data_IF_278554729025
#
_entry.id   IF_278554729025
#
_cell.length_a   1.000
_cell.length_b   1.000
_cell.length_c   1.000
_cell.angle_alpha   90.00
_cell.angle_beta   90.00
_cell.angle_gamma   90.00
#
_symmetry.space_group_name_H-M   'P 1'
#
loop_
_entity.id
_entity.type
_entity.pdbx_description
1 polymer ?
#
# COMPACT_ATOMS: atom_id res chain seq x y z
N UNK A 1 -8.24 0.87 5.74
CA UNK A 1 -9.15 1.17 7.33
C UNK A 1 -10.46 1.41 7.03
N UNK A 2 -10.68 2.32 6.25
CA UNK A 2 -12.13 3.23 5.92
C UNK A 2 -13.17 2.22 5.20
N UNK A 3 -12.32 1.80 4.13
CA UNK A 3 -13.49 0.99 3.21
C UNK A 3 -13.70 -0.41 3.86
N UNK A 4 -12.51 -1.10 4.29
CA UNK A 4 -13.16 -1.96 4.75
C UNK A 4 -14.26 -2.43 6.23
N UNK A 5 -14.08 -0.89 7.06
CA UNK A 5 -15.00 -0.72 8.06
C UNK A 5 -16.44 -0.53 7.44
N UNK A 6 -16.79 0.43 6.51
CA UNK A 6 -17.63 0.65 5.65
C UNK A 6 -18.45 -0.70 5.61
N UNK A 7 -17.59 -1.74 4.70
CA UNK A 7 -18.19 -2.73 4.51
C UNK A 7 -18.70 -3.74 5.48
N UNK A 8 -17.87 -3.80 5.96
CA UNK A 8 -17.94 -4.89 7.88
C UNK A 8 -19.25 -3.83 8.31
N UNK A 9 -19.82 -2.78 8.23
CA UNK A 9 -20.98 -2.09 8.94
C UNK A 9 -22.04 -2.89 8.20
N UNK A 10 -22.26 -3.21 7.24
CA UNK A 10 -23.10 -3.81 6.59
C UNK A 10 -23.27 -5.05 6.98
N UNK A 11 -22.88 -5.60 7.80
CA UNK A 11 -23.13 -6.65 8.29
C UNK A 11 -23.06 -7.41 9.71
N UNK A 12 -22.06 -6.29 10.56
CA UNK A 12 -21.88 -6.18 11.60
C UNK A 12 -21.82 -5.13 12.66
N UNK A 13 -22.30 -4.78 13.51
CA UNK A 13 -22.05 -3.56 14.38
C UNK A 13 -20.55 -3.47 14.77
N UNK A 14 -20.02 -1.96 13.95
CA UNK A 14 -18.60 -1.91 14.63
C UNK A 14 -18.34 -0.72 14.99
N UNK A 15 -17.56 -0.21 15.77
CA UNK A 15 -16.94 0.96 16.65
C UNK A 15 -15.46 0.89 16.46
N UNK A 16 -14.71 2.17 15.70
CA UNK A 16 -13.33 2.46 15.11
C UNK A 16 -13.15 3.18 16.63
N UNK A 17 -11.73 2.63 17.14
CA UNK A 17 -11.49 3.42 17.78
C UNK A 17 -9.58 3.88 17.32
N UNK A 18 -9.53 4.91 16.89
CA UNK A 18 -8.32 5.47 15.88
C UNK A 18 -7.40 6.85 17.35
N UNK A 19 -6.50 7.43 16.55
CA UNK A 19 -5.76 8.29 17.05
C UNK A 19 -5.48 9.59 15.96
N UNK A 20 -5.41 10.27 16.35
CA UNK A 20 -5.07 11.52 15.07
C UNK A 20 -6.02 12.85 15.49
N UNK A 21 -6.48 13.66 14.86
CA UNK A 21 -7.82 15.01 14.28
C UNK A 21 -8.73 14.53 14.82
N UNK A 22 -9.69 15.08 15.95
CA UNK A 22 -11.00 14.45 15.68
C UNK A 22 -11.78 14.38 14.31
N UNK A 23 -12.56 13.15 14.42
CA UNK A 23 -13.55 12.56 13.41
C UNK A 23 -15.22 12.52 14.07
N UNK A 24 -15.92 13.62 13.03
CA UNK A 24 -17.60 13.80 13.15
C UNK A 24 -17.80 12.44 12.04
N UNK A 25 -17.90 11.52 13.03
CA UNK A 25 -18.27 10.23 12.61
C UNK A 25 -18.89 9.10 13.40
N UNK A 26 -20.21 8.38 13.10
CA UNK A 26 -21.14 7.74 13.83
C UNK A 26 -20.13 6.30 14.23
N UNK A 27 -19.71 6.22 15.18
CA UNK A 27 -18.68 4.55 15.70
C UNK A 27 -17.74 4.72 15.87
N UNK A 28 -17.26 6.10 15.87
CA UNK A 28 -15.72 6.14 15.20
C UNK A 28 -14.75 7.21 16.38
N UNK A 29 -14.30 6.73 17.20
CA UNK A 29 -13.51 7.38 18.91
C UNK A 29 -12.47 7.79 18.77
N UNK A 30 -12.06 9.11 18.53
CA UNK A 30 -10.55 9.12 18.55
C UNK A 30 -9.99 9.89 20.04
N UNK A 31 -9.07 8.49 20.37
CA UNK A 31 -8.21 8.97 21.18
C UNK A 31 -6.68 9.83 21.20
N UNK A 32 -6.80 11.19 21.76
CA UNK A 32 -5.92 11.86 21.95
C UNK A 32 -4.21 11.01 22.73
N UNK A 33 -3.51 11.68 22.75
CA UNK A 33 -1.98 11.62 23.48
C UNK A 33 -2.35 12.07 24.77
N UNK A 34 -1.81 11.26 25.90
CA UNK A 34 -1.37 11.96 27.03
C UNK A 34 -0.93 13.05 27.35
N UNK A 35 -1.29 14.10 27.69
CA UNK A 35 -0.45 16.09 27.87
C UNK A 35 0.73 15.95 28.52
N UNK A 36 0.61 15.04 29.31
CA UNK A 36 1.72 14.38 30.05
C UNK A 36 3.11 13.94 29.09
N UNK A 37 2.52 13.46 28.14
CA UNK A 37 3.60 12.89 27.32
C UNK A 37 3.94 13.73 25.55
N UNK A 38 3.39 15.24 25.54
CA UNK A 38 3.20 15.96 24.62
C UNK A 38 5.05 15.90 24.10
N UNK A 39 5.95 15.89 25.13
CA UNK A 39 7.39 16.08 24.71
C UNK A 39 7.85 14.45 24.34
N UNK A 40 7.05 13.97 24.64
CA UNK A 40 8.02 12.44 24.36
C UNK A 40 8.33 11.32 23.31
N UNK A 41 8.81 10.56 22.67
CA UNK A 41 9.13 10.11 21.63
C UNK A 41 7.78 9.80 21.03
N UNK A 42 7.17 9.67 19.93
CA UNK A 42 6.03 9.25 19.18
C UNK A 42 5.97 7.91 19.38
N UNK A 43 6.78 6.94 19.69
CA UNK A 43 6.30 5.38 20.27
C UNK A 43 5.62 5.69 21.66
N UNK A 44 6.18 6.18 22.38
CA UNK A 44 5.43 6.31 23.72
C UNK A 44 4.35 7.14 23.76
N UNK A 45 4.30 7.62 22.67
CA UNK A 45 2.65 9.18 22.31
C UNK A 45 1.67 7.98 22.07
N UNK A 46 2.02 6.46 20.60
CA UNK A 46 1.39 5.94 20.65
C UNK A 46 0.95 4.56 21.41
N UNK A 47 1.81 4.11 22.04
CA UNK A 47 1.24 3.44 23.03
C UNK A 47 0.59 3.72 24.67
N UNK A 48 0.74 5.19 24.81
CA UNK A 48 -0.79 6.30 25.59
C UNK A 48 -2.27 6.29 24.49
N UNK A 49 -2.25 6.01 24.08
CA UNK A 49 -3.23 6.61 22.88
C UNK A 49 -3.72 4.82 23.49
N UNK A 50 -3.05 3.63 22.71
CA UNK A 50 -3.09 2.47 23.03
C UNK A 50 -4.43 2.29 24.26
N UNK A 51 -3.48 2.35 25.50
CA UNK A 51 -4.26 2.27 26.77
C UNK A 51 -5.40 2.68 26.86
N UNK A 52 -5.45 4.12 26.27
CA UNK A 52 -7.04 4.67 26.45
C UNK A 52 -7.86 4.12 24.95
N UNK A 53 -7.62 3.15 24.19
CA UNK A 53 -8.29 2.50 23.51
C UNK A 53 -8.73 1.03 24.11
N UNK A 54 -7.52 0.47 24.99
CA UNK A 54 -7.96 -0.89 26.15
C UNK A 54 -9.16 -0.12 26.58
N UNK A 55 -9.47 0.72 27.52
CA UNK A 55 -10.22 1.14 28.30
C UNK A 55 -11.48 1.01 27.59
N UNK A 56 -11.40 2.21 26.64
CA UNK A 56 -12.92 2.43 26.14
C UNK A 56 -13.41 1.03 25.02
N UNK A 57 -12.35 -0.36 24.92
CA UNK A 57 -13.05 -1.22 24.36
C UNK A 57 -13.93 -2.17 25.25
N UNK A 58 -14.87 -1.99 25.84
CA UNK A 58 -15.69 -2.72 26.87
C UNK A 58 -17.23 -2.93 25.63
N UNK A 59 -17.50 -3.97 26.15
CA UNK A 59 -18.94 -4.76 25.58
C UNK A 59 -19.50 -5.12 24.42
N UNK A 60 -17.94 -5.63 23.56
CA UNK A 60 -17.93 -6.14 22.17
C UNK A 60 -17.26 -7.31 22.04
N UNK A 61 -18.09 -8.09 21.51
CA UNK A 61 -17.55 -9.49 20.82
C UNK A 61 -15.98 -10.07 20.56
N UNK A 62 -15.18 -8.86 20.19
CA UNK A 62 -13.77 -9.16 19.15
C UNK A 62 -13.25 -7.37 19.20
N UNK A 63 -12.12 -7.66 19.55
CA UNK A 63 -11.01 -6.78 19.38
C UNK A 63 -10.35 -6.87 18.00
N UNK A 64 -9.92 -6.28 17.34
CA UNK A 64 -9.34 -6.26 16.21
C UNK A 64 -8.50 -5.10 15.81
N UNK A 65 -7.19 -5.22 15.92
CA UNK A 65 -6.13 -3.90 15.73
C UNK A 65 -5.52 -4.18 14.28
N UNK A 66 -4.90 -3.34 13.62
CA UNK A 66 -4.43 -2.90 12.65
C UNK A 66 -2.69 -2.06 13.00
N UNK A 67 -1.89 -2.90 12.39
CA UNK A 67 -0.50 -2.60 12.92
C UNK A 67 0.19 -2.45 13.92
N UNK A 68 0.94 -1.90 14.59
CA UNK A 68 1.22 -1.56 15.95
C UNK A 68 1.20 -0.35 16.61
N UNK A 69 0.81 0.57 15.70
CA UNK A 69 0.10 1.75 16.44
C UNK A 69 -0.94 1.27 17.34
N UNK A 70 -1.80 0.01 16.72
CA UNK A 70 -2.85 -0.14 17.21
C UNK A 70 -3.09 -1.63 18.41
N UNK A 71 -1.98 -2.18 17.82
CA UNK A 71 -1.52 -3.71 18.22
C UNK A 71 -1.79 -3.61 20.12
N UNK A 72 -1.08 -3.15 20.94
CA UNK A 72 -0.50 -3.50 22.09
C UNK A 72 -2.03 -2.90 22.42
N UNK A 73 -2.58 -2.02 21.93
CA UNK A 73 -4.20 -1.21 22.68
C UNK A 73 -5.30 -2.23 22.78
N UNK A 74 -5.26 -3.56 21.34
CA UNK A 74 -6.22 -4.64 21.00
C UNK A 74 -5.93 -5.18 22.14
N UNK A 75 -4.06 -6.26 21.92
CA UNK A 75 -3.61 -7.03 23.24
C UNK A 75 -4.02 -6.98 24.44
N UNK A 76 -4.13 -5.70 24.93
CA UNK A 76 -4.37 -4.93 26.34
C UNK A 76 -6.11 -5.34 26.47
N UNK A 77 -6.96 -4.72 25.46
CA UNK A 77 -8.30 -4.71 25.61
C UNK A 77 -8.66 -6.18 25.89
N UNK A 78 -8.05 -7.14 24.73
CA UNK A 78 -8.43 -8.39 24.85
C UNK A 78 -8.34 -9.44 26.27
N UNK A 79 -7.33 -9.19 26.49
CA UNK A 79 -6.49 -8.92 28.24
C UNK A 79 -7.31 -8.48 29.52
N UNK A 80 -8.17 -7.25 28.91
CA UNK A 80 -8.63 -6.54 30.46
C UNK A 80 -9.98 -6.62 30.52
N UNK A 81 -10.54 -7.43 29.59
CA UNK A 81 -12.58 -7.31 29.26
C UNK A 81 -12.46 -8.99 29.19
N UNK A 82 -11.66 -10.06 28.85
CA UNK A 82 -11.66 -11.34 28.19
C UNK A 82 -12.34 -11.01 26.75
N UNK A 83 -11.99 -10.93 25.80
CA UNK A 83 -12.91 -11.13 24.79
C UNK A 83 -11.44 -11.38 23.36
N UNK A 84 -11.87 -12.50 22.62
CA UNK A 84 -10.39 -12.16 21.62
C UNK A 84 -10.40 -10.95 20.79
N UNK A 85 -8.75 -11.26 20.68
CA UNK A 85 -7.92 -10.77 19.85
C UNK A 85 -7.54 -10.82 18.70
N UNK A 86 -7.84 -10.18 17.52
CA UNK A 86 -6.95 -10.16 16.46
C UNK A 86 -6.51 -9.55 16.40
N UNK A 87 -5.25 -9.65 15.29
CA UNK A 87 -3.79 -8.40 14.41
C UNK A 87 -4.19 -8.71 13.30
N UNK A 88 -4.25 -7.77 12.40
CA UNK A 88 -3.58 -7.33 11.04
C UNK A 88 -2.09 -7.12 10.85
N UNK A 89 -1.64 -8.02 10.19
CA UNK A 89 -0.04 -6.93 9.36
C UNK A 89 -0.19 -6.53 7.95
N UNK A 90 -0.30 -4.90 8.11
CA UNK A 90 0.20 -4.83 6.87
C UNK A 90 1.24 -4.29 6.60
N UNK A 91 2.60 -4.76 7.53
CA UNK A 91 3.70 -4.74 6.79
C UNK A 91 4.63 -5.01 8.92
N UNK A 92 5.30 -5.73 8.53
CA UNK A 92 6.13 -5.99 9.46
C UNK A 92 7.53 -5.08 9.87
N UNK A 93 7.63 -4.89 11.45
CA UNK A 93 8.95 -4.25 11.45
C UNK A 93 10.17 -4.99 11.44
N UNK A 94 10.14 -6.18 11.24
CA UNK A 94 11.94 -6.69 11.15
C UNK A 94 11.97 -6.60 10.07
N UNK A 95 10.59 -7.02 8.65
CA UNK A 95 11.27 -6.68 7.17
C UNK A 95 11.17 -5.05 6.92
N UNK A 96 11.23 -4.14 7.88
CA UNK A 96 11.71 -3.09 7.76
C UNK A 96 12.88 -2.57 8.42
N UNK A 97 13.95 -3.35 8.44
CA UNK A 97 15.25 -2.52 9.05
C UNK A 97 16.03 -0.77 9.45
N UNK A 98 15.17 -0.46 8.02
CA UNK A 98 15.97 1.01 7.85
C UNK A 98 15.20 1.82 8.31
N UNK A 99 13.86 1.87 8.95
CA UNK A 99 13.05 2.24 9.72
C UNK A 99 13.44 2.88 11.14
N UNK A 100 15.14 1.72 11.53
CA UNK A 100 15.58 2.71 12.68
C UNK A 100 16.30 3.72 12.55
N UNK A 101 16.41 3.93 11.11
CA UNK A 101 17.42 5.20 11.12
C UNK A 101 16.50 6.69 11.52
N UNK A 102 14.60 6.39 11.06
CA UNK A 102 13.48 7.14 11.65
C UNK A 102 13.29 7.64 12.81
N UNK A 103 13.54 6.23 13.19
CA UNK A 103 12.17 5.99 14.72
C UNK A 103 13.44 6.43 15.80
N UNK A 104 14.74 5.58 15.50
CA UNK A 104 16.00 5.32 16.52
C UNK A 104 15.45 5.11 17.30
N UNK A 105 15.20 4.86 18.85
CA UNK A 105 14.77 4.14 20.05
C UNK A 105 13.10 3.67 19.79
N UNK A 106 12.35 4.67 18.76
CA UNK A 106 10.74 4.17 18.80
C UNK A 106 11.16 2.95 17.88
N UNK A 107 11.95 2.83 17.12
CA UNK A 107 12.20 0.95 16.48
C UNK A 107 11.93 0.32 17.35
N UNK A 108 12.86 -0.26 18.32
CA UNK A 108 13.19 -1.17 19.26
C UNK A 108 11.74 -1.17 20.44
N UNK A 109 10.80 -0.35 20.15
CA UNK A 109 9.70 -0.30 20.70
C UNK A 109 8.24 -0.57 20.32
N UNK A 110 8.47 -0.30 18.94
CA UNK A 110 7.35 -0.58 17.89
C UNK A 110 7.26 -1.92 17.46
N UNK A 111 8.59 -2.21 17.29
CA UNK A 111 9.15 -3.81 17.23
C UNK A 111 8.98 -4.87 18.39
N UNK A 112 9.30 -4.41 19.68
CA UNK A 112 8.23 -4.96 20.56
C UNK A 112 6.74 -5.10 21.12
N UNK A 113 6.24 -3.67 20.83
CA UNK A 113 4.78 -3.90 20.61
C UNK A 113 4.32 -4.66 19.88
N UNK A 114 4.57 -4.59 18.35
CA UNK A 114 4.01 -5.62 17.41
C UNK A 114 4.34 -7.06 17.49
N UNK A 115 5.75 -7.68 17.98
CA UNK A 115 5.75 -9.10 18.56
C UNK A 115 4.80 -9.20 19.59
N UNK A 116 4.64 -8.04 20.50
CA UNK A 116 3.80 -9.04 21.47
C UNK A 116 2.48 -9.04 20.95
N UNK A 117 1.71 -8.04 20.23
CA UNK A 117 0.34 -8.10 20.40
C UNK A 117 0.43 -9.16 18.97
N UNK A 118 0.89 -9.23 18.22
CA UNK A 118 1.00 -10.98 17.17
C UNK A 118 1.09 -12.26 17.88
N UNK A 119 2.19 -12.13 18.55
CA UNK A 119 2.88 -13.68 19.60
C UNK A 119 1.29 -14.29 20.76
N UNK A 120 0.19 -12.78 21.36
CA UNK A 120 -0.79 -13.36 21.76
C UNK A 120 -2.17 -13.12 21.31
N UNK A 121 -2.21 -12.45 20.10
CA UNK A 121 -3.90 -12.62 19.04
C UNK A 121 -4.07 -13.75 18.89
N UNK A 122 -5.31 -14.41 19.65
CA UNK A 122 -5.93 -15.43 18.71
C UNK A 122 -6.03 -16.14 17.48
N UNK A 123 -5.86 -14.76 16.77
CA UNK A 123 -5.91 -15.24 15.11
C UNK A 123 -4.96 -13.55 14.82
N UNK A 124 -3.91 -13.91 13.62
CA UNK A 124 -3.47 -12.83 13.03
C UNK A 124 -3.82 -13.29 11.45
N UNK A 125 -4.19 -12.23 10.88
CA UNK A 125 -4.62 -11.58 9.40
C UNK A 125 -3.40 -11.14 8.70
N UNK A 126 -2.72 -11.96 7.99
CA UNK A 126 -1.83 -11.80 6.70
C UNK A 126 -2.80 -11.42 5.76
N UNK A 127 -1.81 -10.10 4.67
CA UNK A 127 -2.48 -9.22 3.49
C UNK A 127 -2.17 -10.32 2.59
N UNK A 128 -1.36 -10.91 2.80
CA UNK A 128 -0.98 -11.65 1.61
C UNK A 128 -0.41 -13.10 1.73
N UNK A 129 -0.61 -14.58 1.29
CA UNK A 129 0.00 -15.58 1.45
C UNK A 129 1.54 -15.36 1.95
N UNK A 130 2.45 -14.43 0.96
CA UNK A 130 4.12 -14.51 1.37
C UNK A 130 4.19 -13.48 2.96
N UNK A 131 2.75 -12.67 3.16
CA UNK A 131 3.18 -12.10 4.35
C UNK A 131 2.68 -13.07 5.33
N UNK A 132 2.10 -14.01 5.32
CA UNK A 132 2.30 -14.94 6.18
C UNK A 132 3.23 -15.66 6.58
N UNK A 133 4.31 -16.37 5.19
CA UNK A 133 4.99 -16.94 5.83
C UNK A 133 6.13 -15.57 6.11
N UNK A 134 6.65 -14.20 5.79
CA UNK A 134 7.39 -13.65 6.82
C UNK A 134 6.25 -13.38 8.46
N UNK A 135 5.20 -13.70 8.78
CA UNK A 135 5.35 -13.36 10.15
C UNK A 135 5.51 -14.78 10.69
N UNK A 136 5.52 -15.72 10.13
CA UNK A 136 5.76 -17.49 10.66
C UNK A 136 7.49 -17.31 10.60
N UNK A 137 7.91 -16.58 10.07
CA UNK A 137 9.94 -16.26 10.18
C UNK A 137 9.76 -15.51 11.13
N UNK A 138 9.11 -14.37 11.19
CA UNK A 138 9.61 -13.41 12.08
C UNK A 138 8.97 -13.54 13.37
N UNK A 139 8.21 -14.65 13.74
CA UNK A 139 7.55 -14.65 15.38
C UNK A 139 7.01 -16.11 14.99
N UNK A 140 8.29 -17.12 15.18
CA UNK A 140 8.09 -18.68 15.59
C UNK A 140 6.89 -19.09 16.53
N UNK A 141 6.69 -18.41 17.98
CA UNK A 141 5.65 -18.85 18.48
C UNK A 141 4.38 -18.69 17.61
N UNK A 142 3.82 -18.26 17.06
CA UNK A 142 3.11 -18.20 16.25
C UNK A 142 2.51 -19.50 15.23
N UNK A 143 1.33 -20.03 15.88
CA UNK A 143 0.89 -21.19 15.54
C UNK A 143 0.21 -20.96 14.44
N UNK A 144 0.50 -22.04 13.13
CA UNK A 144 0.79 -21.59 11.73
C UNK A 144 -0.93 -21.79 11.20
N UNK A 145 -1.53 -21.98 12.06
CA UNK A 145 -3.23 -22.18 11.78
C UNK A 145 -3.95 -21.15 12.88
N UNK A 146 -3.06 -19.92 13.52
CA UNK A 146 -3.71 -19.22 13.87
C UNK A 146 -3.42 -17.94 13.02
N UNK A 147 -2.83 -17.95 11.46
CA UNK A 147 -2.55 -16.90 10.97
C UNK A 147 -3.26 -16.96 9.24
N UNK A 148 -4.63 -16.51 9.29
CA UNK A 148 -5.27 -16.51 8.20
C UNK A 148 -4.84 -15.26 6.95
N UNK A 149 -5.09 -15.95 6.20
CA UNK A 149 -4.62 -14.94 5.05
C UNK A 149 -6.38 -14.31 4.35
N UNK A 150 -6.12 -12.89 4.52
CA UNK A 150 -7.17 -11.96 4.44
C UNK A 150 -6.62 -11.35 3.58
N UNK A 151 -6.78 -10.61 2.25
CA UNK A 151 -6.26 -9.99 1.00
C UNK A 151 -6.74 -8.29 1.45
N UNK A 152 -6.28 -7.22 1.20
CA UNK A 152 -6.88 -6.53 1.23
C UNK A 152 -7.89 -6.04 0.02
N UNK A 153 -8.85 -5.24 -0.36
CA UNK A 153 -9.58 -5.02 -1.26
C UNK A 153 -9.48 -3.36 -2.27
N UNK A 154 -10.24 -3.78 -3.05
CA UNK A 154 -10.46 -2.24 -4.09
C UNK A 154 -12.04 -2.12 -3.96
N UNK A 155 -12.07 -0.85 -4.03
CA UNK A 155 -13.51 -0.18 -4.38
C UNK A 155 -13.60 0.06 -5.51
N UNK A 156 -14.07 -1.01 -6.95
CA UNK A 156 -14.21 -0.61 -8.24
C UNK A 156 -14.96 0.48 -8.49
N UNK A 157 -15.62 1.01 -7.70
CA UNK A 157 -17.01 2.03 -7.89
C UNK A 157 -16.22 3.25 -8.02
N UNK A 158 -15.43 3.38 -6.78
CA UNK A 158 -15.30 4.41 -6.46
C UNK A 158 -13.39 4.56 -7.29
N UNK A 159 -12.67 3.59 -7.36
CA UNK A 159 -11.56 3.70 -8.38
C UNK A 159 -12.14 2.47 -10.00
N UNK A 160 -12.27 3.64 -10.94
CA UNK A 160 -12.54 3.46 -12.12
C UNK A 160 -12.19 4.16 -13.23
N UNK A 161 -12.02 3.66 -14.41
CA UNK A 161 -11.59 4.51 -16.01
C UNK A 161 -12.00 5.91 -15.60
N UNK A 162 -11.54 6.89 -16.19
CA UNK A 162 -11.92 8.77 -15.89
C UNK A 162 -11.84 9.18 -17.54
N UNK A 163 -12.95 10.40 -17.36
CA UNK A 163 -12.22 11.27 -18.55
C UNK A 163 -10.89 11.34 -18.76
N UNK A 164 -9.86 11.40 -19.73
CA UNK A 164 -8.73 11.91 -19.63
C UNK A 164 -8.19 13.41 -20.76
N UNK A 165 -7.60 13.85 -21.22
CA UNK A 165 -7.13 15.13 -21.89
C UNK A 165 -8.19 15.99 -21.88
N UNK A 166 -8.74 15.85 -23.16
CA UNK A 166 -9.91 17.06 -23.95
C UNK A 166 -11.08 16.32 -23.25
N UNK A 167 -11.08 15.45 -23.21
CA UNK A 167 -12.68 14.88 -22.69
C UNK A 167 -12.79 15.42 -21.05
N UNK A 168 -11.77 15.31 -20.32
CA UNK A 168 -11.75 15.35 -18.96
C UNK A 168 -11.54 18.04 -18.37
N UNK A 169 -12.87 17.91 -17.87
CA UNK A 169 -12.96 18.94 -17.80
C UNK A 169 -12.01 19.83 -17.18
N UNK A 170 -11.17 19.21 -16.29
CA UNK A 170 -9.67 19.72 -15.66
C UNK A 170 -8.96 18.86 -15.50
N UNK A 171 -8.00 18.96 -16.33
CA UNK A 171 -6.90 17.64 -17.24
C UNK A 171 -5.77 18.13 -16.56
N UNK A 172 -5.53 17.24 -15.54
CA UNK A 172 -3.43 17.22 -14.91
C UNK A 172 -2.44 17.17 -16.00
N UNK A 173 -3.15 15.92 -16.66
CA UNK A 173 -1.86 15.63 -18.32
C UNK A 173 -2.32 16.65 -19.33
N UNK A 174 -2.61 17.04 -19.35
CA UNK A 174 -2.83 18.67 -19.86
C UNK A 174 -2.44 19.75 -19.72
N UNK A 175 -2.45 20.09 -17.80
CA UNK A 175 -1.72 21.08 -17.33
C UNK A 175 -0.19 20.45 -17.72
N UNK A 176 0.36 18.92 -17.12
CA UNK A 176 1.74 19.26 -17.38
C UNK A 176 2.10 18.76 -18.80
N UNK A 177 1.67 19.28 -19.86
CA UNK A 177 1.91 19.16 -21.53
C UNK A 177 2.16 17.70 -21.59
N UNK A 178 1.82 16.67 -21.10
CA UNK A 178 1.51 15.04 -21.70
C UNK A 178 1.34 15.12 -23.00
N UNK A 179 2.28 14.42 -24.15
CA UNK A 179 1.32 14.07 -25.47
C UNK A 179 0.44 12.75 -25.75
N UNK A 180 -0.66 12.82 -25.71
CA UNK A 180 -1.48 12.07 -26.15
C UNK A 180 -1.33 10.81 -27.12
N UNK A 181 -0.81 11.53 -28.32
CA UNK A 181 -0.36 10.79 -29.06
C UNK A 181 1.05 9.73 -28.66
N UNK A 182 1.34 9.96 -27.99
CA UNK A 182 2.65 9.10 -27.48
C UNK A 182 2.35 8.35 -26.10
N UNK A 183 3.53 6.95 -26.11
CA UNK A 183 3.34 6.08 -25.16
C UNK A 183 3.42 6.83 -23.30
N UNK A 184 1.97 6.56 -22.96
CA UNK A 184 2.82 6.74 -21.47
C UNK A 184 3.36 5.84 -20.12
N UNK A 185 3.97 5.90 -19.39
CA UNK A 185 4.02 5.63 -18.45
C UNK A 185 4.02 6.28 -17.10
N UNK A 186 2.94 5.51 -16.01
CA UNK A 186 2.68 6.08 -14.77
C UNK A 186 3.56 5.84 -13.32
N UNK A 187 3.92 6.17 -12.27
CA UNK A 187 3.89 6.16 -11.22
C UNK A 187 3.64 6.44 -10.00
N UNK A 188 2.84 5.69 -9.38
CA UNK A 188 2.44 6.61 -7.88
C UNK A 188 2.62 6.17 -6.81
N UNK A 189 3.30 6.95 -6.06
CA UNK A 189 3.46 6.53 -4.62
C UNK A 189 4.57 7.72 -3.88
N UNK A 190 4.46 7.43 -2.88
CA UNK A 190 5.89 7.76 -1.83
C UNK A 190 7.24 7.77 -1.85
N UNK A 191 8.01 9.02 -2.28
CA UNK A 191 9.15 9.03 -2.41
C UNK A 191 10.39 7.92 -1.25
N UNK A 192 9.85 6.86 -1.51
CA UNK A 192 10.87 5.91 0.16
C UNK A 192 11.19 4.99 -0.46
N UNK A 193 12.40 4.31 0.07
CA UNK A 193 12.94 3.31 -0.13
C UNK A 193 11.94 2.10 -0.67
N UNK A 194 11.78 1.83 0.28
CA UNK A 194 10.19 0.64 -0.17
C UNK A 194 9.87 0.70 -1.50
N UNK A 195 9.05 1.96 -2.23
CA UNK A 195 8.93 2.17 -3.46
C UNK A 195 9.45 2.24 -4.55
N UNK A 196 10.58 2.08 -4.29
CA UNK A 196 11.99 1.94 -5.14
C UNK A 196 11.99 2.66 -6.64
N UNK A 197 11.33 3.77 -6.58
CA UNK A 197 11.11 5.51 -7.60
C UNK A 197 12.21 5.49 -7.91
N UNK A 198 14.05 5.17 -7.02
CA UNK A 198 15.22 5.68 -7.68
C UNK A 198 15.45 4.59 -8.49
N UNK A 199 15.29 2.92 -9.14
CA UNK A 199 15.26 2.00 -9.88
C UNK A 199 14.20 2.00 -10.87
N UNK A 200 13.38 3.22 -10.91
CA UNK A 200 12.47 3.20 -11.94
C UNK A 200 12.97 4.37 -12.75
N UNK A 201 13.44 5.68 -11.69
CA UNK A 201 14.07 6.81 -12.43
C UNK A 201 15.63 6.15 -13.39
N UNK A 202 16.20 5.29 -12.86
CA UNK A 202 17.19 4.50 -13.59
C UNK A 202 17.16 3.82 -14.85
N UNK A 203 15.96 3.36 -14.40
CA UNK A 203 15.12 2.53 -16.09
C UNK A 203 14.69 3.25 -16.75
N UNK A 204 14.09 4.29 -16.54
CA UNK A 204 13.58 5.01 -17.51
C UNK A 204 14.31 5.81 -18.42
N UNK A 205 15.94 5.79 -18.10
CA UNK A 205 16.71 6.48 -18.71
C UNK A 205 16.93 5.69 -20.59
N UNK A 206 16.26 4.07 -20.18
CA UNK A 206 16.47 2.90 -21.24
C UNK A 206 15.44 2.73 -22.01
N UNK A 207 14.19 3.87 -21.82
CA UNK A 207 13.00 3.57 -21.99
C UNK A 207 13.22 3.76 -23.83
N UNK A 208 12.53 3.07 -24.25
CA UNK A 208 12.91 3.78 -25.58
C UNK A 208 12.01 5.17 -26.03
N UNK A 209 12.52 5.88 -27.35
CA UNK A 209 12.36 7.06 -27.75
C UNK A 209 11.00 7.60 -27.81
N UNK A 210 10.26 8.52 -27.20
CA UNK A 210 8.94 9.07 -27.56
C UNK A 210 8.20 9.06 -26.02
N UNK A 211 8.71 7.48 -25.55
CA UNK A 211 8.19 7.14 -23.84
C UNK A 211 7.72 8.21 -23.05
N UNK A 212 7.04 8.58 -22.70
CA UNK A 212 6.85 9.62 -21.45
C UNK A 212 6.63 9.05 -20.21
N UNK A 213 7.33 9.42 -18.51
CA UNK A 213 7.44 8.99 -17.94
C UNK A 213 6.29 10.27 -16.95
N UNK A 214 5.29 9.75 -16.67
CA UNK A 214 4.54 10.56 -15.14
C UNK A 214 4.96 10.69 -13.97
N UNK A 215 5.96 10.80 -13.26
CA UNK A 215 6.19 10.59 -11.90
C UNK A 215 4.69 11.23 -10.78
N UNK A 216 4.19 10.81 -10.47
CA UNK A 216 3.30 11.24 -9.01
C UNK A 216 4.25 10.61 -8.06
N UNK A 217 5.25 11.38 -7.28
CA UNK A 217 6.08 11.31 -6.44
C UNK A 217 6.25 12.56 -5.15
N UNK A 218 5.82 11.91 -4.49
CA UNK A 218 5.86 12.97 -3.41
C UNK A 218 6.25 12.23 -1.88
N UNK A 219 6.26 13.16 -0.77
CA UNK A 219 6.63 13.21 0.61
C UNK A 219 7.38 12.18 1.27
N UNK A 220 8.97 12.66 0.85
CA UNK A 220 10.21 11.95 0.80
C UNK A 220 9.95 11.38 2.61
N UNK A 221 10.93 9.68 2.74
CA UNK A 221 10.61 9.67 4.07
C UNK A 221 11.93 10.25 4.75
N UNK A 222 12.80 10.95 4.22
CA UNK A 222 14.34 11.40 4.49
C UNK A 222 14.55 12.61 3.94
N UNK A 223 15.30 13.80 4.09
CA UNK A 223 15.73 14.80 3.22
C UNK A 223 16.68 14.21 2.11
N UNK A 224 17.45 12.88 2.59
CA UNK A 224 18.53 12.64 1.86
C UNK A 224 18.23 11.60 0.77
N UNK A 225 16.90 11.13 0.70
CA UNK A 225 16.30 10.30 0.04
C UNK A 225 15.82 11.33 -0.96
N UNK A 226 14.74 12.70 -0.64
CA UNK A 226 14.45 14.14 -1.57
C UNK A 226 15.77 14.12 -2.21
N UNK A 227 16.52 14.40 -1.13
CA UNK A 227 17.69 15.01 -2.14
C UNK A 227 18.38 14.18 -3.48
N UNK A 228 18.39 13.02 -3.39
CA UNK A 228 19.19 12.09 -4.33
C UNK A 228 17.96 11.80 -5.22
N UNK A 229 16.93 11.64 -4.52
CA UNK A 229 15.31 11.21 -5.60
C UNK A 229 15.45 12.54 -7.20
N UNK A 230 15.68 13.48 -6.22
CA UNK A 230 15.41 15.05 -7.14
C UNK A 230 16.36 15.46 -8.27
N UNK A 231 17.69 14.78 -7.65
CA UNK A 231 19.53 14.60 -8.59
C UNK A 231 18.99 14.06 -9.73
N UNK A 232 18.41 12.52 -9.35
CA UNK A 232 18.40 11.43 -10.36
C UNK A 232 17.01 12.05 -11.17
N UNK A 233 15.73 12.72 -10.94
CA UNK A 233 15.17 13.48 -11.49
C UNK A 233 15.36 14.40 -12.67
N UNK A 234 16.22 15.66 -12.31
CA UNK A 234 17.16 16.48 -12.91
C UNK A 234 18.12 16.07 -14.20
N UNK A 235 18.73 14.78 -13.92
CA UNK A 235 19.54 14.25 -14.64
C UNK A 235 19.03 13.24 -15.61
N UNK A 236 17.73 13.10 -15.54
CA UNK A 236 17.25 12.45 -16.73
C UNK A 236 16.44 13.44 -17.54
N UNK A 237 15.88 14.05 -16.52
CA UNK A 237 14.97 15.39 -17.44
C UNK A 237 16.38 15.95 -18.56
N UNK A 238 17.11 16.20 -17.76
CA UNK A 238 18.31 16.85 -18.78
C UNK A 238 18.76 15.50 -20.22
N UNK A 239 18.36 14.92 -19.96
CA UNK A 239 18.83 13.78 -20.96
C UNK A 239 17.70 13.27 -22.10
N UNK A 240 16.55 13.22 -21.48
CA UNK A 240 15.19 13.05 -21.98
C UNK A 240 14.33 13.84 -21.99
N UNK A 241 13.74 14.15 -22.74
CA UNK A 241 12.05 14.76 -22.64
C UNK A 241 10.95 13.88 -22.29
N UNK A 242 10.03 14.46 -21.92
CA UNK A 242 8.71 13.75 -21.73
C UNK A 242 8.31 12.99 -19.72
N UNK A 243 9.60 13.56 -19.30
CA UNK A 243 9.60 13.41 -17.87
C UNK A 243 8.63 14.02 -17.00
N UNK A 244 7.96 13.79 -16.51
CA UNK A 244 6.78 14.66 -15.96
C UNK A 244 6.91 14.08 -14.17
N UNK A 245 7.09 15.04 -13.52
CA UNK A 245 7.26 14.71 -11.90
C UNK A 245 6.34 16.25 -10.93
N UNK A 246 5.71 15.38 -10.64
CA UNK A 246 4.40 15.65 -9.75
C UNK A 246 4.75 15.52 -8.43
N UNK A 247 5.25 16.58 -7.43
CA UNK A 247 5.54 16.16 -6.08
C UNK A 247 4.21 16.37 -5.32
N UNK A 248 3.72 17.36 -5.39
CA UNK A 248 2.34 17.54 -4.86
C UNK A 248 1.50 16.03 -4.50
N UNK A 249 0.66 16.44 -3.11
CA UNK A 249 -0.48 14.83 -3.58
C UNK A 249 -1.74 15.58 -4.21
N UNK A 250 -2.06 14.54 -5.42
CA UNK A 250 -2.84 14.63 -5.92
C UNK A 250 -4.13 14.58 -5.46
N UNK A 251 -5.38 14.60 -5.81
CA UNK A 251 -6.74 13.94 -5.93
C UNK A 251 -7.32 12.87 -6.23
N UNK A 252 -7.37 11.94 -5.80
CA UNK A 252 -7.81 10.87 -6.35
C UNK A 252 -8.02 11.00 -7.33
N UNK A 253 -9.20 11.60 -7.97
CA UNK A 253 -9.86 11.54 -9.54
C UNK A 253 -8.51 12.20 -10.47
N UNK A 254 -7.52 13.13 -10.33
CA UNK A 254 -6.18 13.23 -10.80
C UNK A 254 -5.55 11.98 -10.95
N UNK A 255 -5.67 11.29 -10.02
CA UNK A 255 -4.54 10.23 -9.85
C UNK A 255 -5.40 8.80 -11.01
N UNK A 256 -6.57 8.86 -10.67
CA UNK A 256 -7.56 8.21 -11.53
C UNK A 256 -7.69 8.45 -12.99
N UNK A 257 -7.33 9.45 -13.15
CA UNK A 257 -6.70 10.56 -14.34
C UNK A 257 -5.52 9.72 -15.32
N UNK A 258 -4.60 9.70 -14.68
CA UNK A 258 -3.05 9.77 -14.36
C UNK A 258 -3.04 8.37 -15.13
N UNK A 259 -3.20 7.00 -14.30
CA UNK A 259 -3.87 6.30 -14.41
C UNK A 259 -4.46 5.45 -15.65
N UNK A 260 -5.63 6.09 -15.94
CA UNK A 260 -6.51 5.51 -17.08
C UNK A 260 -5.65 5.99 -18.09
N UNK A 261 -5.14 7.21 -18.24
CA UNK A 261 -4.27 7.33 -19.71
C UNK A 261 -3.36 7.07 -19.74
N UNK A 262 -2.92 6.35 -18.76
CA UNK A 262 -1.46 5.82 -19.06
C UNK A 262 -1.36 3.88 -19.75
N UNK A 263 -0.27 4.02 -20.43
CA UNK A 263 -0.15 2.25 -21.00
C UNK A 263 0.06 1.33 -20.29
N UNK A 264 0.99 1.62 -19.20
CA UNK A 264 1.10 1.07 -18.37
C UNK A 264 1.96 1.84 -16.94
N UNK A 265 1.38 0.74 -15.60
CA UNK A 265 1.58 1.49 -14.28
C UNK A 265 2.76 0.95 -13.99
N UNK A 266 3.86 1.30 -13.47
CA UNK A 266 5.32 0.81 -12.72
C UNK A 266 4.76 0.51 -11.40
N UNK A 267 4.98 -0.50 -10.82
CA UNK A 267 5.34 -1.03 -9.29
C UNK A 267 6.46 -1.43 -9.23
N UNK A 268 8.13 -1.13 -8.82
CA UNK A 268 8.95 -1.30 -8.58
C UNK A 268 10.00 -1.15 -7.24
N UNK A 269 8.67 -1.80 -6.60
CA UNK A 269 8.57 -2.03 -4.49
C UNK A 269 9.91 -3.12 -4.50
N UNK A 270 10.80 -2.78 -3.51
CA UNK A 270 11.52 -3.67 -3.15
C UNK A 270 11.21 -4.29 -2.19
N UNK A 271 9.77 -3.86 -1.61
CA UNK A 271 9.02 -4.15 -0.47
C UNK A 271 7.38 -3.96 -0.66
N UNK A 272 6.83 -5.29 -0.40
CA UNK A 272 5.24 -5.05 -1.35
C UNK A 272 4.41 -5.76 -0.54
N UNK A 273 3.85 -5.76 1.04
CA UNK A 273 2.93 -6.39 1.17
C UNK A 273 1.93 -6.98 0.84
N UNK A 274 1.02 -6.02 0.01
CA UNK A 274 0.19 -6.76 -1.06
C UNK A 274 0.65 -6.12 -2.38
N UNK A 275 -0.06 -4.74 -2.29
CA UNK A 275 0.59 -3.89 -3.94
C UNK A 275 -0.70 -3.56 -3.99
N UNK A 276 -1.75 -2.96 -3.07
CA UNK A 276 -2.90 -2.24 -3.52
C UNK A 276 -2.70 -0.75 -5.02
N UNK A 277 -1.97 -0.26 -4.91
CA UNK A 277 -1.95 0.62 -5.97
C UNK A 277 -1.22 0.18 -7.31
N UNK A 278 -1.53 -1.58 -7.36
CA UNK A 278 -1.21 -2.52 -8.15
C UNK A 278 -2.44 -2.74 -8.68
N UNK A 279 -4.20 -2.84 -7.80
CA UNK A 279 -4.92 -2.61 -7.75
C UNK A 279 -5.99 -1.38 -8.07
N UNK A 280 -5.64 -0.20 -7.97
CA UNK A 280 -6.09 0.60 -8.26
C UNK A 280 -5.47 1.18 -9.60
N UNK A 281 -4.68 0.77 -10.34
CA UNK A 281 -4.15 0.85 -11.53
C UNK A 281 -5.00 -0.34 -12.61
N UNK A 282 -4.94 -1.64 -12.03
CA UNK A 282 -5.89 -2.55 -12.61
C UNK A 282 -7.00 -1.62 -12.49
N UNK A 283 -7.63 -1.39 -11.36
CA UNK A 283 -9.34 -0.75 -11.77
C UNK A 283 -9.39 0.37 -12.43
N UNK A 284 -8.34 0.80 -12.54
CA UNK A 284 -8.44 2.11 -13.99
C UNK A 284 -8.03 1.49 -15.54
N UNK A 285 -8.24 0.35 -15.64
CA UNK A 285 -7.95 -0.49 -16.89
C UNK A 285 -6.31 -0.51 -17.30
N UNK A 286 -5.44 0.26 -16.37
CA UNK A 286 -4.07 -0.23 -16.31
C UNK A 286 -3.23 -1.57 -16.64
N UNK A 287 -2.78 -1.84 -17.46
CA UNK A 287 -1.59 -2.45 -17.78
C UNK A 287 -0.46 -2.80 -16.76
N UNK A 288 0.13 -3.35 -15.66
CA UNK A 288 0.82 -3.14 -14.67
C UNK A 288 2.10 -3.95 -14.99
N UNK A 289 3.32 -3.30 -14.43
CA UNK A 289 4.53 -3.84 -14.66
C UNK A 289 5.22 -3.96 -13.40
N UNK A 290 5.63 -4.69 -12.87
CA UNK A 290 5.63 -4.70 -11.29
C UNK A 290 6.87 -5.56 -11.02
N UNK A 291 7.05 -5.05 -9.69
CA UNK A 291 8.54 -6.33 -9.13
C UNK A 291 7.71 -7.60 -8.53
N UNK A 292 8.44 -8.72 -8.66
CA UNK A 292 8.10 -10.20 -7.87
C UNK A 292 7.52 -10.17 -6.29
N UNK A 293 8.20 -8.96 -5.82
CA UNK A 293 8.46 -9.24 -4.30
C UNK A 293 7.10 -9.43 -3.68
N UNK A 294 7.05 -9.71 -2.47
CA UNK A 294 5.86 -10.24 -1.30
C UNK A 294 4.71 -10.30 -1.98
N UNK A 295 3.54 -9.76 -1.76
CA UNK A 295 2.39 -10.13 -2.20
C UNK A 295 2.08 -9.29 -3.52
N UNK A 296 2.53 -8.79 -4.02
CA UNK A 296 2.52 -8.47 -5.85
C UNK A 296 2.07 -9.30 -6.86
N UNK A 297 3.04 -10.90 -6.90
CA UNK A 297 2.33 -11.51 -7.30
C UNK A 297 0.99 -12.12 -7.22
N UNK A 298 0.52 -12.06 -5.87
CA UNK A 298 -1.49 -12.33 -5.71
C UNK A 298 -1.51 -11.78 -6.08
N UNK A 299 -1.53 -10.22 -6.59
CA UNK A 299 -2.37 -9.62 -7.15
C UNK A 299 -2.33 -9.22 -8.92
N UNK A 300 -1.16 -9.11 -9.76
CA UNK A 300 -0.54 -9.15 -10.46
C UNK A 300 -0.69 -10.37 -11.13
N UNK A 301 -0.91 -11.02 -12.33
CA UNK A 301 -1.08 -12.52 -12.96
C UNK A 301 0.38 -11.96 -14.28
N UNK A 302 1.70 -12.80 -14.05
CA UNK A 302 2.27 -12.37 -15.21
C UNK A 302 1.72 -12.92 -16.14
N UNK A 303 2.41 -11.67 -17.52
CA UNK A 303 1.52 -12.31 -18.96
C UNK A 303 -0.21 -12.65 -19.06
N UNK A 304 -0.83 -11.54 -17.92
CA UNK A 304 -2.17 -11.71 -18.33
C UNK A 304 -3.12 -10.79 -17.94
N UNK A 305 -2.40 -9.71 -16.63
CA UNK A 305 -3.19 -8.72 -16.20
C UNK A 305 -1.59 -7.66 -16.13
N UNK A 306 -0.53 -8.18 -16.41
CA UNK A 306 0.60 -7.18 -16.14
C UNK A 306 1.61 -8.32 -16.90
N UNK A 307 3.23 -7.44 -16.32
CA UNK A 307 4.49 -8.26 -16.29
C UNK A 307 5.19 -8.30 -15.02
N UNK A 308 5.77 -9.27 -14.23
CA UNK A 308 6.60 -9.30 -13.40
C UNK A 308 8.02 -9.43 -13.38
N UNK A 309 8.83 -8.57 -12.92
CA UNK A 309 10.19 -8.23 -13.07
C UNK A 309 10.55 -8.96 -11.87
N UNK A 310 11.83 -9.93 -12.17
CA UNK A 310 12.42 -10.22 -10.55
C UNK A 310 13.46 -9.23 -10.28
N UNK A 311 13.27 -8.97 -8.75
CA UNK A 311 14.13 -8.07 -7.99
C UNK A 311 15.34 -9.05 -7.34
N UNK A 312 16.75 -8.73 -7.23
CA UNK A 312 17.72 -9.35 -6.70
C UNK A 312 18.15 -8.05 -5.92
N UNK A 313 18.66 -7.82 -4.72
CA UNK A 313 19.26 -6.84 -4.25
C UNK A 313 21.04 -6.82 -4.38
N UNK A 314 20.96 -7.88 -4.61
CA UNK A 314 22.29 -8.19 -4.85
C UNK A 314 22.69 -8.02 -6.45
N UNK A 315 21.75 -7.81 -7.15
CA UNK A 315 21.95 -7.64 -8.61
C UNK A 315 20.63 -6.09 -9.11
N UNK A 316 20.51 -5.20 -8.26
CA UNK A 316 19.89 -3.97 -8.87
C UNK A 316 19.90 -3.51 -10.51
N UNK A 317 21.32 -3.88 -10.89
CA UNK A 317 21.38 -3.11 -12.25
C UNK A 317 20.81 -4.05 -13.46
N UNK A 318 20.49 -5.48 -13.01
CA UNK A 318 19.38 -6.50 -14.10
C UNK A 318 18.25 -5.78 -13.45
N UNK A 319 17.72 -5.93 -12.23
CA UNK A 319 16.75 -5.38 -12.49
C UNK A 319 15.61 -4.10 -12.90
N UNK A 320 16.83 -2.43 -12.95
CA UNK A 320 16.51 -1.70 -13.68
C UNK A 320 16.21 -1.61 -15.36
N UNK A 321 17.09 -2.48 -15.20
CA UNK A 321 17.31 -2.86 -17.37
C UNK A 321 15.94 -4.05 -17.60
N UNK A 322 15.78 -4.89 -16.65
CA UNK A 322 14.75 -5.75 -16.82
C UNK A 322 13.21 -5.29 -17.03
N UNK A 323 13.20 -4.16 -15.81
CA UNK A 323 12.10 -3.06 -15.74
C UNK A 323 11.79 -1.95 -17.39
N UNK A 324 12.84 -1.69 -17.60
CA UNK A 324 13.25 -0.66 -18.54
C UNK A 324 12.64 -1.92 -19.91
N UNK A 325 13.22 -3.04 -20.58
CA UNK A 325 12.60 -4.22 -21.36
C UNK A 325 11.32 -4.06 -21.13
N UNK A 326 10.59 -5.01 -19.93
CA UNK A 326 8.93 -5.01 -19.52
C UNK A 326 8.52 -3.62 -20.28
N UNK A 327 8.59 -2.66 -19.87
CA UNK A 327 7.85 -1.17 -20.14
C UNK A 327 8.36 -0.83 -21.54
N UNK A 328 9.33 -1.28 -22.39
CA UNK A 328 9.52 -1.10 -23.61
C UNK A 328 8.65 -2.12 -24.70
N UNK A 329 8.85 -3.34 -24.09
CA UNK A 329 7.80 -4.05 -24.23
C UNK A 329 6.08 -3.87 -24.54
N UNK A 330 5.69 -3.42 -23.10
CA UNK A 330 4.59 -3.26 -22.90
C UNK A 330 4.17 -1.78 -23.98
N UNK A 331 4.30 -1.16 -23.77
CA UNK A 331 3.96 0.36 -24.75
C UNK A 331 4.28 -0.18 -25.94
N UNK A 332 5.14 -0.94 -26.92
CA UNK A 332 5.44 -1.17 -28.32
C UNK A 332 4.00 -1.58 -28.70
N UNK A 333 3.53 -2.18 -27.88
CA UNK A 333 2.14 -3.44 -28.48
C UNK A 333 0.80 -3.05 -27.19
N UNK A 334 0.15 -1.48 -27.98
CA UNK A 334 -0.34 -0.67 -26.87
C UNK A 334 -2.27 -1.36 -26.88
N UNK A 335 -1.85 -2.12 -27.76
CA UNK A 335 -3.57 -3.00 -27.36
C UNK A 335 -3.37 -4.18 -27.48
N UNK A 336 -1.99 -5.15 -26.55
CA UNK A 336 -1.62 -6.42 -25.38
C UNK A 336 -2.04 -5.66 -24.35
N UNK A 337 -1.23 -4.14 -24.43
CA UNK A 337 -1.23 -3.35 -22.89
C UNK A 337 -2.75 -3.08 -22.68
N UNK A 338 -3.75 -2.75 -23.36
CA UNK A 338 -5.08 -2.48 -23.31
C UNK A 338 -5.92 -3.55 -22.58
N UNK A 339 -5.78 -4.96 -23.12
CA UNK A 339 -6.51 -5.83 -23.10
C UNK A 339 -5.35 -6.90 -21.85
N UNK A 340 -4.16 -6.36 -21.14
CA UNK A 340 -3.86 -6.45 -19.60
C UNK A 340 -4.96 -5.37 -18.90
N UNK A 341 -5.15 -4.56 -19.26
CA UNK A 341 -5.20 -3.68 -18.31
C UNK A 341 -6.96 -4.31 -17.87
N UNK A 342 -7.49 -4.50 -19.14
CA UNK A 342 -8.99 -5.32 -18.58
C UNK A 342 -8.94 -6.48 -18.16
N UNK A 343 -8.04 -7.74 -18.79
CA UNK A 343 -8.20 -8.11 -17.23
C UNK A 343 -7.90 -7.84 -16.25
N UNK A 344 -7.07 -6.90 -16.13
CA UNK A 344 -6.76 -6.57 -14.48
C UNK A 344 -7.66 -6.26 -13.89
N UNK A 345 -8.67 -5.18 -14.59
CA UNK A 345 -9.86 -5.02 -14.15
C UNK A 345 -10.90 -5.52 -13.69
N UNK A 346 -11.16 -6.31 -14.49
CA UNK A 346 -11.82 -7.93 -14.48
C UNK A 346 -11.72 -8.71 -13.15
N UNK A 347 -9.92 -9.13 -12.99
CA UNK A 347 -10.00 -9.46 -11.63
C UNK A 347 -9.57 -8.33 -10.54
N UNK A 348 -9.66 -7.47 -10.66
CA UNK A 348 -9.74 -6.26 -9.65
C UNK A 348 -11.53 -6.52 -8.92
N UNK A 349 -12.40 -6.41 -9.60
CA UNK A 349 -13.17 -6.70 -9.27
C UNK A 349 -14.49 -7.90 -8.79
N UNK A 350 -13.14 -8.85 -9.31
CA UNK A 350 -14.02 -10.46 -9.39
C UNK A 350 -13.42 -10.81 -7.70
N UNK A 351 -12.01 -10.79 -7.64
CA UNK A 351 -11.31 -11.15 -6.41
C UNK A 351 -10.58 -10.11 -5.26
N UNK A 352 -10.71 -8.98 -5.65
CA UNK A 352 -10.80 -7.88 -4.51
C UNK A 352 -11.88 -7.17 -4.11
N UNK A 353 -12.72 -7.64 -4.36
CA UNK A 353 -14.25 -6.83 -3.60
C UNK A 353 -13.48 -6.80 -2.22
N UNK A 354 -14.00 -6.01 -1.91
CA UNK A 354 -14.24 -5.33 -0.31
C UNK A 354 -15.48 -5.98 0.56
N UNK A 355 -16.68 -6.11 -0.40
CA UNK A 355 -17.58 -6.86 0.04
C UNK A 355 -16.88 -8.30 0.56
N UNK A 356 -16.32 -8.76 -0.11
CA UNK A 356 -15.66 -10.27 -0.02
C UNK A 356 -14.60 -10.52 1.09
N UNK A 357 -14.06 -9.54 1.30
CA UNK A 357 -12.77 -9.31 1.76
C UNK A 357 -13.43 -8.99 3.46
N UNK A 358 -14.33 -8.34 3.72
CA UNK A 358 -15.41 -7.63 4.80
C UNK A 358 -15.91 -9.39 5.25
N UNK A 359 -16.54 -10.04 4.44
CA UNK A 359 -16.57 -11.26 5.09
C UNK A 359 -16.07 -12.10 5.38
N UNK A 360 -14.78 -12.53 4.73
CA UNK A 360 -13.75 -12.72 5.32
C UNK A 360 -13.38 -12.76 6.40
N UNK A 361 -13.05 -11.65 6.92
CA UNK A 361 -12.63 -10.55 7.92
C UNK A 361 -13.78 -11.22 8.92
N UNK A 362 -15.21 -11.21 8.69
CA UNK A 362 -15.84 -11.72 9.94
C UNK A 362 -16.04 -13.22 10.14
N UNK A 363 -15.80 -13.61 9.18
CA UNK A 363 -15.46 -15.21 9.21
C UNK A 363 -14.37 -15.42 10.31
N UNK A 364 -13.30 -15.00 9.82
CA UNK A 364 -12.26 -14.75 11.14
C UNK A 364 -13.02 -15.13 12.71
N UNK A 365 -13.63 -13.58 12.82
CA UNK A 365 -13.75 -13.46 14.06
C UNK A 365 -15.34 -14.91 14.63
N UNK A 366 -16.06 -14.93 13.63
CA UNK A 366 -16.74 -16.24 14.15
C UNK A 366 -16.05 -17.30 14.43
N UNK A 367 -14.56 -17.43 14.16
CA UNK A 367 -14.25 -18.89 14.49
C UNK A 367 -13.39 -18.69 15.87
N UNK A 368 -13.40 -17.83 16.70
CA UNK A 368 -12.86 -17.66 17.89
C UNK A 368 -14.01 -16.98 18.88
N UNK A 369 -15.37 -16.93 18.55
CA UNK A 369 -16.88 -17.19 19.15
C UNK A 369 -17.42 -18.31 19.22
#
# INVERSE_FOLDING_TARGET
MTELTRFMREIAEVDVHCMGAPRDAEGVFVHGVDPALDNANAAIKTLSTGLRMAEAADNVGVVHSHTWYAGLGGHLAGRLHGIPHVATAHSLEPDRPWKREQLSGGYDVSSWSEKNAMEYADAVIAVSARMKDSILEAYPRIEPDNVRVVLNGIDTQLWQPRPTFDDAEDSVLRELGVDPSRPIVAFVGRITRQKGVEHLIKAAAHFDEGVQLVLCAGAPDTPEIAARTKALVEDLQARREGIFWVQDMLGQDKIQEILTAADTFVCPSIYEPLGIVNLEAMACNTAVVASDVGGIPEVVVDGTTGALVHYDDNDVETFERDIAEAVNKMVADREAARKFGLAGRERAINDFSWATIAQQTIDVYKSLM
#
